data_IF_146205535037
#
_entry.id   IF_146205535037
#
_cell.length_a   1.000
_cell.length_b   1.000
_cell.length_c   1.000
_cell.angle_alpha   90.00
_cell.angle_beta   90.00
_cell.angle_gamma   90.00
#
_symmetry.space_group_name_H-M   'P 1'
#
loop_
_entity.id
_entity.type
_entity.pdbx_description
1 polymer ?
#
# COMPACT_ATOMS: atom_id res chain seq x y z
N UNK A 1 -15.48 -9.41 -9.15
CA UNK A 1 -14.59 -10.73 -9.73
C UNK A 1 -15.30 -11.73 -10.04
N UNK A 2 -15.86 -12.59 -8.51
CA UNK A 2 -16.30 -13.73 -8.05
C UNK A 2 -17.73 -14.17 -8.58
N UNK A 3 -18.46 -13.11 -8.75
CA UNK A 3 -19.84 -12.52 -9.78
C UNK A 3 -19.81 -12.93 -11.13
N UNK A 4 -18.62 -12.57 -11.55
CA UNK A 4 -18.67 -12.49 -13.15
C UNK A 4 -17.28 -13.38 -13.90
N UNK A 5 -16.43 -13.72 -13.04
CA UNK A 5 -16.04 -15.19 -13.64
C UNK A 5 -15.95 -16.11 -13.26
N UNK A 6 -16.81 -16.47 -11.89
CA UNK A 6 -17.18 -17.69 -11.01
C UNK A 6 -16.27 -18.44 -9.76
N UNK A 7 -14.90 -17.45 -10.01
CA UNK A 7 -14.11 -17.99 -9.06
C UNK A 7 -13.24 -16.63 -8.39
N UNK A 8 -12.37 -16.67 -7.31
CA UNK A 8 -11.69 -15.39 -6.73
C UNK A 8 -10.04 -15.69 -7.63
N UNK A 9 -10.17 -14.04 -7.67
CA UNK A 9 -8.42 -14.13 -8.27
C UNK A 9 -7.60 -14.51 -6.94
N UNK A 10 -6.41 -15.27 -7.82
CA UNK A 10 -5.75 -16.12 -6.02
C UNK A 10 -4.86 -14.86 -5.88
N UNK A 11 -4.36 -13.77 -6.60
CA UNK A 11 -3.50 -12.63 -6.08
C UNK A 11 -4.30 -11.76 -4.65
N UNK A 12 -5.54 -11.99 -4.36
CA UNK A 12 -6.21 -11.50 -3.20
C UNK A 12 -6.62 -12.51 -2.07
N UNK A 13 -6.92 -11.73 -1.06
CA UNK A 13 -7.10 -13.02 0.53
C UNK A 13 -9.05 -13.08 -0.45
N UNK A 14 -9.02 -14.40 -0.32
CA UNK A 14 -10.32 -15.25 -0.77
C UNK A 14 -11.22 -15.45 0.44
N UNK A 15 -12.36 -15.16 0.24
CA UNK A 15 -13.51 -15.23 1.11
C UNK A 15 -13.90 -16.92 1.17
N UNK A 16 -13.77 -17.56 2.50
CA UNK A 16 -14.62 -18.56 2.96
C UNK A 16 -15.80 -19.15 2.02
N UNK A 17 -16.48 -17.91 1.06
CA UNK A 17 -17.59 -18.91 0.07
C UNK A 17 -17.52 -18.97 -1.10
N UNK A 18 -15.93 -18.24 -1.66
CA UNK A 18 -15.74 -19.08 -2.86
C UNK A 18 -14.11 -19.59 -2.80
N UNK A 19 -13.90 -20.02 -4.27
CA UNK A 19 -13.37 -20.83 -4.59
C UNK A 19 -11.38 -19.80 -5.29
N UNK A 20 -10.76 -20.59 -5.12
CA UNK A 20 -9.86 -19.96 -6.11
C UNK A 20 -9.43 -20.21 -7.34
N UNK A 21 -9.53 -19.48 -8.66
CA UNK A 21 -9.28 -19.58 -9.94
C UNK A 21 -7.95 -20.48 -9.81
N UNK A 22 -8.29 -21.23 -10.82
CA UNK A 22 -6.78 -21.75 -11.28
C UNK A 22 -5.89 -21.08 -11.86
N UNK A 23 -5.10 -21.31 -11.75
CA UNK A 23 -3.80 -20.16 -12.29
C UNK A 23 -3.27 -21.15 -13.71
N UNK A 24 -3.84 -22.26 -14.09
CA UNK A 24 -3.60 -23.00 -15.87
C UNK A 24 -5.40 -22.73 -16.81
N UNK A 25 -6.00 -22.04 -15.54
CA UNK A 25 -7.29 -22.16 -16.21
C UNK A 25 -7.10 -20.47 -17.22
N UNK A 26 -6.81 -20.63 -18.72
CA UNK A 26 -6.83 -19.56 -19.36
C UNK A 26 -7.47 -18.68 -19.63
N UNK A 27 -9.06 -19.45 -19.41
CA UNK A 27 -10.40 -18.72 -19.51
C UNK A 27 -10.56 -17.58 -18.18
N UNK A 28 -10.50 -18.37 -17.04
CA UNK A 28 -10.69 -17.99 -15.63
C UNK A 28 -9.67 -16.52 -15.97
N UNK A 29 -8.49 -16.64 -15.93
CA UNK A 29 -7.36 -15.58 -16.13
C UNK A 29 -7.76 -14.85 -17.00
N UNK A 30 -8.22 -14.71 -18.37
CA UNK A 30 -8.08 -13.85 -19.12
C UNK A 30 -9.48 -13.24 -18.34
N UNK A 31 -10.84 -13.68 -18.02
CA UNK A 31 -12.44 -12.96 -17.23
C UNK A 31 -11.83 -12.34 -16.52
N UNK A 32 -10.80 -12.52 -15.20
CA UNK A 32 -10.20 -11.79 -14.22
C UNK A 32 -9.38 -10.69 -14.95
N UNK A 33 -8.80 -10.94 -15.58
CA UNK A 33 -7.65 -9.49 -16.47
C UNK A 33 -8.78 -8.37 -17.04
N UNK A 34 -10.16 -9.15 -17.85
CA UNK A 34 -11.18 -8.10 -18.03
C UNK A 34 -11.71 -7.41 -17.15
N UNK A 35 -12.31 -8.17 -16.33
CA UNK A 35 -12.70 -7.59 -14.95
C UNK A 35 -12.18 -6.27 -14.37
N UNK A 36 -10.79 -6.70 -13.88
CA UNK A 36 -10.14 -6.02 -13.69
C UNK A 36 -9.71 -4.75 -14.12
N UNK A 37 -9.48 -4.73 -15.24
CA UNK A 37 -9.73 -3.64 -16.29
C UNK A 37 -10.82 -2.41 -16.10
N UNK A 38 -12.02 -3.35 -16.49
CA UNK A 38 -13.33 -2.69 -16.11
C UNK A 38 -13.77 -2.24 -15.08
N UNK A 39 -12.98 -2.79 -13.82
CA UNK A 39 -13.67 -2.22 -12.85
C UNK A 39 -12.61 -0.40 -12.82
N UNK A 40 -11.24 -0.60 -12.77
CA UNK A 40 -10.38 -0.13 -13.04
C UNK A 40 -10.85 1.13 -13.57
N UNK A 41 -11.38 0.69 -14.82
CA UNK A 41 -12.11 2.04 -15.39
C UNK A 41 -13.31 2.81 -14.95
N UNK A 42 -14.59 1.75 -14.28
CA UNK A 42 -15.64 2.39 -13.38
C UNK A 42 -15.27 3.43 -12.71
N UNK A 43 -14.06 2.55 -11.39
CA UNK A 43 -13.50 3.49 -10.43
C UNK A 43 -12.56 5.10 -10.65
N UNK A 44 -12.69 5.29 -11.95
CA UNK A 44 -11.91 6.26 -11.98
C UNK A 44 -12.69 7.09 -13.04
N UNK A 45 -13.87 6.64 -13.19
CA UNK A 45 -15.07 7.61 -13.81
C UNK A 45 -16.16 7.60 -12.68
N UNK A 46 -15.87 7.39 -11.45
CA UNK A 46 -16.86 7.27 -10.25
C UNK A 46 -18.18 6.90 -10.76
N UNK A 47 -18.15 5.70 -11.38
CA UNK A 47 -19.42 5.01 -11.50
C UNK A 47 -19.58 3.23 -11.20
N UNK A 48 -18.41 3.34 -10.21
CA UNK A 48 -18.49 2.14 -9.65
C UNK A 48 -20.04 1.95 -8.24
N UNK A 49 -20.78 1.99 -7.95
CA UNK A 49 -22.35 2.29 -7.27
C UNK A 49 -22.15 1.30 -5.99
N UNK A 50 -21.67 -0.18 -6.48
CA UNK A 50 -21.25 -1.38 -5.01
C UNK A 50 -20.41 -0.78 -4.46
N UNK A 51 -19.34 -0.05 -4.46
CA UNK A 51 -18.12 -0.10 -3.56
C UNK A 51 -17.94 1.04 -3.03
N UNK A 52 -18.69 1.64 -1.91
CA UNK A 52 -18.63 2.64 -1.44
C UNK A 52 -17.05 2.63 -0.42
N UNK A 53 -16.26 3.39 -0.99
CA UNK A 53 -14.54 3.52 0.02
C UNK A 53 -14.51 5.06 0.50
N UNK A 54 -15.10 5.17 2.01
CA UNK A 54 -14.64 6.24 2.72
C UNK A 54 -13.60 6.63 2.59
N UNK A 55 -12.90 7.72 2.53
CA UNK A 55 -11.10 8.05 3.12
C UNK A 55 -11.08 7.42 4.60
N UNK A 56 -10.06 6.82 5.38
CA UNK A 56 -10.22 6.82 6.96
C UNK A 56 -9.48 7.73 7.18
N UNK A 57 -10.49 8.18 8.61
CA UNK A 57 -9.62 9.31 8.83
C UNK A 57 -8.30 9.30 9.94
N UNK A 58 -7.68 8.14 9.89
CA UNK A 58 -6.34 7.97 10.42
C UNK A 58 -5.74 7.03 9.68
N UNK A 59 -4.92 7.58 9.26
CA UNK A 59 -3.80 7.04 7.94
C UNK A 59 -2.17 7.36 8.34
N UNK A 60 -1.52 6.30 8.23
CA UNK A 60 -0.11 6.19 8.56
C UNK A 60 0.50 5.82 7.46
N UNK A 61 1.36 6.96 6.79
CA UNK A 61 2.18 6.99 5.67
C UNK A 61 3.71 6.80 5.64
N UNK A 62 4.42 6.03 5.22
CA UNK A 62 5.80 6.05 4.78
C UNK A 62 6.54 6.24 3.80
N UNK A 63 7.46 7.55 4.07
CA UNK A 63 7.91 8.29 2.66
C UNK A 63 9.49 7.06 2.63
N UNK A 64 10.13 6.71 1.37
CA UNK A 64 10.93 6.04 1.68
C UNK A 64 11.68 6.52 0.85
N UNK A 65 13.30 6.90 1.27
CA UNK A 65 14.60 7.28 -0.06
C UNK A 65 15.04 5.97 -0.18
N UNK A 66 15.57 5.64 -1.38
CA UNK A 66 16.27 4.70 -1.71
C UNK A 66 17.49 4.67 -2.00
N UNK A 67 18.71 4.20 -1.39
CA UNK A 67 20.52 4.20 -2.22
C UNK A 67 20.55 2.69 -2.58
N UNK A 68 21.56 2.72 -3.52
CA UNK A 68 22.22 1.57 -4.01
C UNK A 68 23.65 1.26 -4.00
N UNK A 69 24.31 0.42 -3.28
CA UNK A 69 25.94 0.26 -3.85
C UNK A 69 26.35 -1.60 -4.16
N UNK A 70 27.27 -1.71 -4.66
CA UNK A 70 27.78 -3.02 -4.77
C UNK A 70 28.26 -3.66 -3.77
N UNK A 71 27.41 -4.86 -2.96
CA UNK A 71 27.85 -5.21 -2.38
C UNK A 71 27.73 -7.34 -2.53
N UNK A 72 28.65 -8.09 -2.66
CA UNK A 72 30.28 -7.78 -1.37
C UNK A 72 31.01 -7.26 -2.62
N UNK A 73 31.93 -6.24 -1.95
CA UNK A 73 33.31 -5.36 -2.52
C UNK A 73 34.25 -6.14 -3.12
N UNK A 74 34.70 -7.35 -2.18
CA UNK A 74 35.12 -8.40 -2.64
C UNK A 74 36.35 -8.93 -1.63
N UNK A 75 36.41 -7.69 -0.33
CA UNK A 75 37.81 -7.86 0.43
C UNK A 75 37.21 -7.85 1.95
N UNK A 76 36.01 -8.64 1.93
CA UNK A 76 35.47 -9.25 3.15
C UNK A 76 34.83 -10.07 3.19
N UNK A 77 35.11 -10.99 4.55
CA UNK A 77 34.58 -11.79 4.58
C UNK A 77 33.03 -11.59 4.36
N UNK A 78 32.30 -12.79 3.44
CA UNK A 78 31.00 -12.94 3.20
C UNK A 78 30.50 -13.38 4.08
N UNK A 79 29.53 -13.19 5.17
CA UNK A 79 28.96 -14.36 5.52
C UNK A 79 30.28 -15.36 6.27
N UNK A 80 29.36 -16.65 6.13
CA UNK A 80 30.28 -17.95 6.08
C UNK A 80 31.24 -17.95 5.01
N UNK A 81 31.38 -17.27 3.76
CA UNK A 81 32.23 -17.57 2.54
C UNK A 81 34.37 -17.06 3.27
N UNK A 82 34.70 -17.96 3.12
CA UNK A 82 36.03 -17.40 3.27
C UNK A 82 36.21 -16.97 2.59
N UNK A 83 37.27 -15.99 2.20
CA UNK A 83 38.17 -15.05 1.17
C UNK A 83 38.78 -15.46 0.05
N UNK A 84 39.01 -17.15 0.26
CA UNK A 84 39.54 -17.93 -0.52
C UNK A 84 38.41 -18.87 -1.61
N UNK A 85 37.22 -18.86 -1.24
CA UNK A 85 36.13 -19.56 -2.16
C UNK A 85 35.34 -19.34 -2.92
N UNK A 86 36.53 -18.36 -4.11
CA UNK A 86 35.44 -18.08 -5.06
C UNK A 86 34.10 -18.60 -5.98
N UNK A 87 33.84 -19.45 -5.26
CA UNK A 87 32.29 -20.01 -6.27
C UNK A 87 31.84 -19.99 -5.01
N UNK A 88 31.62 -19.62 -3.89
CA UNK A 88 31.26 -18.94 -2.56
C UNK A 88 30.84 -17.96 -3.28
N UNK A 89 31.82 -17.13 -3.20
CA UNK A 89 31.82 -15.52 -3.38
C UNK A 89 31.48 -15.24 -4.93
N UNK A 90 31.42 -15.94 -5.48
CA UNK A 90 30.49 -15.82 -6.83
C UNK A 90 28.54 -16.35 -6.94
N UNK A 91 28.61 -16.92 -6.27
CA UNK A 91 27.18 -17.10 -5.36
C UNK A 91 26.85 -15.94 -5.01
N UNK A 92 27.23 -14.99 -4.06
CA UNK A 92 27.07 -14.60 -3.48
C UNK A 92 26.66 -12.93 -4.31
N UNK A 93 27.77 -12.72 -5.13
CA UNK A 93 27.41 -11.71 -6.19
C UNK A 93 26.71 -11.88 -7.17
N UNK A 94 26.07 -12.96 -7.33
CA UNK A 94 25.14 -13.02 -8.33
C UNK A 94 23.77 -13.03 -8.21
N UNK A 95 23.57 -13.92 -6.45
CA UNK A 95 22.32 -13.71 -6.29
C UNK A 95 22.12 -13.88 -4.64
N UNK A 96 22.57 -12.47 -4.11
CA UNK A 96 22.37 -12.56 -3.23
C UNK A 96 22.21 -10.85 -3.24
N UNK A 97 21.35 -10.58 -2.22
CA UNK A 97 21.15 -8.86 -2.09
C UNK A 97 21.35 -8.55 -0.50
N UNK A 98 21.89 -7.34 0.03
CA UNK A 98 22.25 -6.66 1.37
C UNK A 98 20.89 -6.04 1.05
N UNK A 99 19.73 -5.72 2.44
CA UNK A 99 18.62 -5.18 2.65
C UNK A 99 18.95 -4.21 3.80
N UNK A 100 18.88 -3.07 3.91
CA UNK A 100 19.60 -2.47 5.24
C UNK A 100 18.16 -1.37 5.14
N UNK A 101 17.41 -1.69 6.30
CA UNK A 101 15.95 -0.60 6.32
C UNK A 101 16.23 0.07 7.92
N UNK A 102 16.70 1.39 7.52
CA UNK A 102 16.95 2.41 9.10
C UNK A 102 15.99 3.70 8.61
N UNK A 103 15.47 4.53 10.16
CA UNK A 103 14.97 5.75 9.90
C UNK A 103 15.68 6.87 10.05
N UNK A 104 16.05 7.81 9.26
CA UNK A 104 16.68 9.08 8.75
C UNK A 104 16.14 10.19 10.13
N UNK A 105 16.90 10.96 10.35
CA UNK A 105 16.65 12.10 11.72
C UNK A 105 15.47 12.31 11.16
N UNK A 106 14.50 12.76 12.43
CA UNK A 106 12.84 13.47 12.60
C UNK A 106 12.23 12.61 11.77
N UNK A 107 12.42 10.80 11.84
CA UNK A 107 11.59 10.11 10.91
C UNK A 107 9.95 10.14 11.17
N UNK A 108 9.37 11.11 11.93
CA UNK A 108 8.34 11.32 12.37
C UNK A 108 7.33 12.51 12.15
N UNK A 109 6.30 12.84 10.99
CA UNK A 109 5.45 13.88 11.20
C UNK A 109 4.16 13.52 11.33
N UNK A 110 3.47 14.67 11.98
CA UNK A 110 2.34 14.06 12.81
C UNK A 110 0.75 15.28 11.78
N UNK A 111 0.27 15.29 10.85
CA UNK A 111 -0.96 16.37 10.32
C UNK A 111 -2.18 15.67 11.27
N UNK A 112 -2.18 16.73 12.00
CA UNK A 112 -3.90 16.44 12.27
C UNK A 112 -4.86 17.88 12.06
N UNK A 113 -5.89 17.71 11.38
CA UNK A 113 -7.02 18.54 10.95
C UNK A 113 -7.74 18.38 12.90
N UNK A 114 -7.80 20.00 13.21
CA UNK A 114 -8.91 20.13 14.09
C UNK A 114 -9.96 21.45 13.87
N UNK A 115 -11.09 21.15 14.37
CA UNK A 115 -12.41 21.94 13.79
C UNK A 115 -11.73 23.28 14.23
N UNK A 116 -12.28 24.44 12.96
CA UNK A 116 -11.71 25.68 13.12
C UNK A 116 -12.48 26.63 14.46
N UNK A 117 -14.21 26.08 14.85
CA UNK A 117 -14.81 26.28 15.50
C UNK A 117 -15.21 25.17 16.85
N UNK A 118 -15.05 25.41 18.09
CA UNK A 118 -15.45 24.72 19.21
C UNK A 118 -16.78 25.12 19.53
N UNK A 119 -17.75 24.11 19.91
CA UNK A 119 -18.58 24.24 20.44
C UNK A 119 -19.10 25.51 21.02
N UNK A 120 -18.38 25.89 22.11
CA UNK A 120 -18.82 27.38 22.94
C UNK A 120 -18.62 28.63 21.91
N UNK A 121 -17.26 27.93 21.28
CA UNK A 121 -17.03 29.51 20.38
C UNK A 121 -18.35 29.45 18.97
N UNK A 122 -19.33 28.62 18.79
CA UNK A 122 -19.96 28.81 18.14
C UNK A 122 -21.43 29.12 18.37
N UNK A 123 -21.89 28.51 19.74
CA UNK A 123 -22.87 29.12 20.80
C UNK A 123 -22.02 30.69 21.05
N UNK A 124 -21.21 30.77 21.50
CA UNK A 124 -21.06 32.35 21.71
C UNK A 124 -21.40 33.47 20.76
N UNK A 125 -20.79 33.07 19.47
CA UNK A 125 -20.84 33.72 17.76
C UNK A 125 -22.72 34.17 17.32
N UNK A 126 -23.31 32.62 17.80
CA UNK A 126 -24.87 32.71 17.38
C UNK A 126 -25.36 33.57 18.49
N UNK A 127 -24.76 33.37 20.24
CA UNK A 127 -25.51 34.33 20.62
C UNK A 127 -25.95 35.66 20.60
N UNK A 128 -24.22 36.14 20.30
CA UNK A 128 -24.13 37.31 20.10
C UNK A 128 -24.57 37.86 18.76
N UNK A 129 -24.85 37.00 17.67
CA UNK A 129 -25.09 37.60 16.36
C UNK A 129 -26.59 37.81 16.84
N UNK A 130 -27.51 37.17 17.69
CA UNK A 130 -28.76 37.25 18.24
C UNK A 130 -29.14 38.86 18.88
N UNK A 131 -28.23 39.14 19.37
CA UNK A 131 -28.62 40.08 20.08
C UNK A 131 -28.00 41.52 19.51
N UNK A 132 -27.55 41.15 18.45
CA UNK A 132 -27.38 42.66 17.04
C UNK A 132 -28.63 42.59 16.04
N UNK A 133 -29.87 41.50 16.40
CA UNK A 133 -31.00 41.81 15.77
C UNK A 133 -32.17 42.13 16.44
N UNK A 134 -32.14 42.75 17.63
CA UNK A 134 -33.12 43.13 18.38
C UNK A 134 -32.80 44.75 18.85
#
# INVERSE_FOLDING_TARGET
VIRLCGCANPAYPIPKTAKSCKVSDYIARECIKNATYHFSRLISEGNLTDCVCHQSCSEVNYEVTYSAARWPSGTTKVMECDNVDDLCMERYRRNAAMIQVFYEELNYETLTETPAYTVNSLLLSLFNSSLILH
#
